data_IF_166972114383
#
_entry.id   IF_166972114383
#
_cell.length_a   1.000
_cell.length_b   1.000
_cell.length_c   1.000
_cell.angle_alpha   90.00
_cell.angle_beta   90.00
_cell.angle_gamma   90.00
#
_symmetry.space_group_name_H-M   'P 1'
#
loop_
_entity.id
_entity.type
_entity.pdbx_description
1 polymer ?
#
# COMPACT_ATOMS: atom_id res chain seq x y z
N UNK A 1 -10.17 -36.42 -74.70
CA UNK A 1 -10.08 -36.58 -73.15
C UNK A 1 -8.76 -37.06 -72.90
N UNK A 2 -8.28 -36.68 -71.45
CA UNK A 2 -6.84 -35.54 -71.06
C UNK A 2 -6.37 -36.39 -69.82
N UNK A 3 -4.67 -36.45 -70.12
CA UNK A 3 -3.66 -36.61 -69.04
C UNK A 3 -3.68 -37.48 -67.86
N UNK A 4 -2.92 -38.15 -67.66
CA UNK A 4 -1.52 -37.78 -66.65
C UNK A 4 -2.28 -37.58 -65.52
N UNK A 5 -1.31 -38.03 -63.65
CA UNK A 5 0.20 -37.83 -64.10
C UNK A 5 -0.03 -38.22 -62.19
N UNK A 6 1.34 -39.71 -61.83
CA UNK A 6 1.87 -39.87 -60.71
C UNK A 6 1.53 -39.41 -59.48
N UNK A 7 1.62 -40.43 -58.64
CA UNK A 7 2.58 -40.76 -57.64
C UNK A 7 3.17 -40.00 -56.03
N UNK A 8 3.51 -41.20 -55.53
CA UNK A 8 3.87 -40.39 -54.01
C UNK A 8 3.15 -40.07 -52.75
N UNK A 9 2.90 -40.78 -51.50
CA UNK A 9 4.42 -41.66 -50.79
C UNK A 9 3.44 -42.30 -49.33
N UNK A 10 4.18 -43.19 -49.12
CA UNK A 10 3.45 -44.37 -48.08
C UNK A 10 4.45 -43.79 -46.19
N UNK A 11 3.56 -43.61 -45.61
CA UNK A 11 3.81 -43.10 -44.22
C UNK A 11 2.68 -44.41 -43.09
N UNK A 12 2.91 -45.80 -42.50
CA UNK A 12 2.39 -46.53 -41.40
C UNK A 12 2.49 -45.74 -40.36
N UNK A 13 1.43 -45.90 -39.12
CA UNK A 13 1.60 -45.52 -37.77
C UNK A 13 2.21 -46.75 -36.75
N UNK A 14 3.30 -46.10 -35.43
CA UNK A 14 3.41 -47.05 -34.81
C UNK A 14 3.10 -46.49 -33.67
N UNK A 15 2.14 -46.85 -32.62
CA UNK A 15 2.52 -46.40 -31.26
C UNK A 15 2.74 -47.78 -30.67
N UNK A 16 3.05 -47.97 -29.53
CA UNK A 16 3.25 -48.94 -28.67
C UNK A 16 5.00 -48.90 -27.97
N UNK A 17 5.12 -48.28 -27.20
CA UNK A 17 6.44 -48.56 -26.10
C UNK A 17 6.69 -47.10 -25.35
N UNK A 18 6.12 -47.03 -23.96
CA UNK A 18 7.55 -46.86 -23.13
C UNK A 18 7.20 -47.28 -21.57
N UNK A 19 6.79 -48.16 -21.03
CA UNK A 19 6.94 -48.38 -19.91
C UNK A 19 7.59 -49.64 -19.47
N UNK A 20 8.84 -49.00 -19.56
CA UNK A 20 10.31 -49.77 -18.29
C UNK A 20 11.31 -49.25 -18.64
N UNK A 21 11.83 -48.24 -17.53
CA UNK A 21 13.03 -48.81 -17.33
C UNK A 21 12.74 -47.72 -15.80
N UNK A 22 11.95 -47.86 -14.79
CA UNK A 22 12.61 -47.46 -12.93
C UNK A 22 13.39 -48.81 -13.25
N UNK A 23 14.98 -48.06 -12.66
CA UNK A 23 15.92 -48.69 -12.37
C UNK A 23 17.63 -48.53 -12.88
N UNK A 24 17.80 -47.76 -13.02
CA UNK A 24 19.27 -47.03 -12.97
C UNK A 24 19.46 -45.27 -12.77
N UNK A 25 19.48 -45.34 -11.72
CA UNK A 25 21.19 -44.11 -11.04
C UNK A 25 21.00 -44.24 -9.77
N UNK A 26 21.74 -45.04 -9.04
CA UNK A 26 22.59 -44.80 -8.06
C UNK A 26 23.72 -45.63 -8.24
N UNK A 27 24.75 -44.07 -7.89
CA UNK A 27 25.81 -44.67 -7.39
C UNK A 27 26.64 -42.94 -7.77
N UNK A 28 26.49 -42.07 -7.14
CA UNK A 28 27.65 -40.94 -6.52
C UNK A 28 26.77 -40.13 -5.55
N UNK A 29 27.51 -40.03 -4.41
CA UNK A 29 26.66 -39.21 -3.37
C UNK A 29 27.50 -37.69 -3.63
N UNK A 30 26.95 -36.71 -4.38
CA UNK A 30 26.71 -35.61 -4.67
C UNK A 30 26.90 -34.85 -3.20
N UNK A 31 28.22 -34.25 -3.42
CA UNK A 31 29.29 -33.75 -2.39
C UNK A 31 28.00 -31.98 -2.35
N UNK A 32 27.16 -31.67 -0.98
CA UNK A 32 26.42 -30.34 -0.63
C UNK A 32 26.86 -29.16 -1.56
N UNK A 33 26.87 -28.49 -2.62
CA UNK A 33 27.01 -27.80 -3.13
C UNK A 33 26.47 -26.43 -2.47
N UNK A 34 26.78 -26.29 -1.00
CA UNK A 34 26.94 -25.31 -0.91
C UNK A 34 27.48 -23.86 -1.62
N UNK A 35 26.69 -22.48 -2.14
CA UNK A 35 26.90 -21.67 -2.70
C UNK A 35 27.59 -20.71 -1.16
N UNK A 36 28.93 -21.34 -1.24
CA UNK A 36 29.48 -20.01 -0.49
C UNK A 36 29.61 -19.24 -0.83
N UNK A 37 28.92 -17.83 -0.61
CA UNK A 37 29.05 -16.58 -1.01
C UNK A 37 30.11 -15.87 -0.92
N UNK A 38 30.77 -15.47 -1.81
CA UNK A 38 32.56 -15.09 -2.06
C UNK A 38 32.34 -13.55 -0.63
N UNK A 39 33.03 -14.16 0.24
CA UNK A 39 33.29 -13.07 1.29
C UNK A 39 34.49 -12.06 0.27
N UNK A 40 34.27 -11.11 -0.36
CA UNK A 40 34.99 -10.02 -0.60
C UNK A 40 34.49 -8.71 0.15
N UNK A 41 34.94 -7.90 1.24
CA UNK A 41 34.79 -6.90 1.46
C UNK A 41 34.26 -5.71 0.16
N UNK A 42 32.89 -5.55 -0.02
CA UNK A 42 32.67 -4.06 0.06
C UNK A 42 32.36 -3.43 1.21
N UNK A 43 33.34 -2.60 2.19
CA UNK A 43 33.16 -1.70 3.06
C UNK A 43 31.89 -1.13 2.68
N UNK A 44 30.46 -1.04 2.37
CA UNK A 44 29.33 -0.43 2.19
C UNK A 44 30.09 0.33 3.26
N UNK A 45 30.28 2.03 2.55
CA UNK A 45 29.82 2.87 3.44
C UNK A 45 28.92 3.29 4.32
N UNK A 46 29.49 3.25 5.66
CA UNK A 46 28.65 3.54 6.54
C UNK A 46 27.85 5.31 6.42
N UNK A 47 27.34 5.46 5.80
CA UNK A 47 26.64 6.77 6.03
C UNK A 47 24.87 6.89 4.76
N UNK A 48 23.82 5.65 5.42
CA UNK A 48 22.91 6.29 4.95
C UNK A 48 22.25 6.07 6.45
N UNK A 49 21.79 7.10 7.32
CA UNK A 49 20.72 7.28 8.18
C UNK A 49 19.91 6.65 7.70
N UNK A 50 19.51 5.01 8.17
CA UNK A 50 18.25 4.38 8.26
C UNK A 50 17.74 4.58 8.62
N UNK A 51 16.35 4.91 7.86
CA UNK A 51 15.09 5.18 7.74
C UNK A 51 14.36 4.62 9.00
N UNK A 52 13.61 5.03 9.96
CA UNK A 52 12.57 3.90 11.01
C UNK A 52 11.77 3.44 9.92
N UNK A 53 11.82 1.71 10.20
CA UNK A 53 10.90 0.98 8.95
C UNK A 53 9.96 0.48 10.22
N UNK A 54 8.16 1.14 9.43
CA UNK A 54 7.35 0.91 9.98
C UNK A 54 6.06 -0.27 8.39
N UNK A 55 6.13 -1.33 9.70
CA UNK A 55 4.82 -1.90 8.80
C UNK A 55 3.52 -1.81 9.66
N UNK A 56 2.54 -1.16 8.77
CA UNK A 56 1.21 -1.45 9.18
C UNK A 56 -0.17 -2.01 8.29
N UNK A 57 -0.69 -2.88 8.93
CA UNK A 57 -1.60 -3.80 8.56
C UNK A 57 -3.23 -3.35 8.54
N UNK A 58 -3.77 -2.84 7.51
CA UNK A 58 -5.35 -2.83 8.02
C UNK A 58 -6.25 -3.55 7.79
N UNK A 59 -6.70 -4.42 9.09
CA UNK A 59 -8.03 -5.52 8.91
C UNK A 59 -9.41 -4.43 9.07
N UNK A 60 -9.87 -4.51 7.70
CA UNK A 60 -11.11 -4.15 7.22
C UNK A 60 -12.31 -4.65 6.99
N UNK A 61 -13.33 -4.75 7.99
CA UNK A 61 -14.73 -5.15 7.79
C UNK A 61 -15.58 -4.55 6.44
N UNK A 62 -15.36 -5.54 5.50
CA UNK A 62 -16.16 -4.88 4.01
C UNK A 62 -17.42 -5.95 4.12
N UNK A 63 -18.91 -6.00 5.23
CA UNK A 63 -19.89 -6.57 5.02
C UNK A 63 -20.62 -5.53 4.64
N UNK A 64 -22.00 -5.44 4.88
CA UNK A 64 -23.27 -4.58 4.16
C UNK A 64 -23.31 -3.45 5.16
N UNK A 65 -23.69 -3.87 6.70
CA UNK A 65 -23.47 -3.22 7.51
C UNK A 65 -22.37 -1.53 7.56
N UNK A 66 -20.96 -1.88 6.95
CA UNK A 66 -19.94 -0.96 6.61
C UNK A 66 -20.41 -0.18 5.60
N UNK A 67 -21.46 -0.15 4.29
CA UNK A 67 -21.78 0.77 3.17
C UNK A 67 -21.84 1.71 3.60
N UNK A 68 -22.11 2.33 4.74
CA UNK A 68 -22.30 3.68 4.82
C UNK A 68 -21.23 4.31 5.59
N UNK A 69 -20.07 3.34 5.67
CA UNK A 69 -19.23 3.79 6.91
C UNK A 69 -17.92 3.89 6.29
N UNK A 70 -17.60 2.95 4.74
CA UNK A 70 -16.52 2.15 4.45
C UNK A 70 -15.76 3.74 3.79
N UNK A 71 -16.26 4.34 3.41
CA UNK A 71 -16.07 6.10 2.55
C UNK A 71 -15.12 5.92 3.36
N UNK A 72 -15.74 6.51 4.80
CA UNK A 72 -15.17 7.36 5.91
C UNK A 72 -13.48 6.64 6.68
N UNK A 73 -13.78 5.10 6.70
CA UNK A 73 -12.97 4.55 7.20
C UNK A 73 -11.55 4.29 5.75
N UNK A 74 -11.69 4.29 4.91
CA UNK A 74 -11.25 4.88 3.46
C UNK A 74 -10.33 5.85 3.44
N UNK A 75 -10.91 6.77 3.88
CA UNK A 75 -10.50 8.19 4.10
C UNK A 75 -9.28 8.38 5.14
N UNK A 76 -9.86 7.72 6.42
CA UNK A 76 -9.37 7.36 7.77
C UNK A 76 -7.79 6.86 7.39
N UNK A 77 -7.96 5.50 6.83
CA UNK A 77 -6.71 4.98 6.64
C UNK A 77 -5.56 5.29 5.77
N UNK A 78 -5.98 6.10 5.01
CA UNK A 78 -5.55 7.43 4.19
C UNK A 78 -4.62 8.44 4.63
N UNK A 79 -5.56 9.36 5.45
CA UNK A 79 -4.89 9.93 6.77
C UNK A 79 -4.06 9.70 7.25
N UNK A 80 -4.05 8.70 8.17
CA UNK A 80 -3.26 7.95 8.90
C UNK A 80 -2.02 7.77 8.68
N UNK A 81 -1.92 6.91 7.32
CA UNK A 81 -0.65 6.69 6.17
C UNK A 81 0.24 7.60 5.89
N UNK A 82 -1.12 8.95 5.14
CA UNK A 82 -0.42 9.51 4.92
C UNK A 82 0.53 10.81 5.93
N UNK A 83 -0.62 10.88 7.29
CA UNK A 83 0.64 11.74 8.35
C UNK A 83 1.81 11.07 8.65
N UNK A 84 1.76 9.71 8.73
CA UNK A 84 2.89 8.52 9.48
C UNK A 84 3.93 8.68 8.42
N UNK A 85 3.81 8.72 7.05
CA UNK A 85 4.58 8.90 6.08
C UNK A 85 5.74 9.68 6.03
N UNK A 86 4.92 11.25 6.82
CA UNK A 86 5.53 12.43 6.57
C UNK A 86 5.80 13.04 8.19
N UNK A 87 6.13 12.32 9.16
CA UNK A 87 6.87 12.21 10.55
C UNK A 87 7.91 12.58 9.91
N UNK A 88 9.09 13.14 11.31
CA UNK A 88 9.96 13.40 11.17
C UNK A 88 10.43 12.92 12.30
N UNK A 89 11.72 11.91 12.05
CA UNK A 89 12.34 11.52 11.06
C UNK A 89 11.68 10.61 9.96
N UNK A 90 11.63 10.86 8.96
CA UNK A 90 10.74 10.50 7.69
C UNK A 90 11.21 8.11 7.58
N UNK A 91 10.01 7.96 7.62
CA UNK A 91 10.24 6.33 7.90
C UNK A 91 9.79 5.76 6.54
N UNK A 92 10.49 4.50 6.66
CA UNK A 92 10.58 3.60 5.49
C UNK A 92 8.88 2.61 6.12
N UNK A 93 7.67 2.86 5.27
CA UNK A 93 6.52 2.18 5.78
C UNK A 93 6.26 1.46 4.33
N UNK A 94 5.74 0.38 4.73
CA UNK A 94 5.42 -0.48 4.20
C UNK A 94 3.81 -0.78 4.58
N UNK A 95 2.64 -0.48 3.91
CA UNK A 95 1.01 -1.04 4.36
C UNK A 95 0.45 -2.22 3.51
N UNK A 96 -0.26 -2.77 4.14
CA UNK A 96 -0.94 -3.99 3.87
C UNK A 96 -2.08 -3.96 4.19
N UNK A 97 -3.32 -4.61 3.71
CA UNK A 97 -4.37 -4.61 3.86
C UNK A 97 -4.95 -5.82 3.63
N UNK A 98 -6.12 -6.38 4.44
CA UNK A 98 -7.00 -7.76 4.72
C UNK A 98 -8.58 -6.86 4.59
N UNK A 99 -9.17 -7.32 3.65
CA UNK A 99 -10.68 -7.32 3.92
C UNK A 99 -11.16 -8.19 4.81
N UNK A 100 -12.07 -8.37 5.40
CA UNK A 100 -13.16 -9.48 5.65
C UNK A 100 -14.37 -9.35 5.45
N UNK A 101 -15.19 -10.54 5.28
CA UNK A 101 -16.63 -10.45 5.86
C UNK A 101 -17.22 -11.31 6.60
N UNK A 102 -17.98 -12.52 6.04
CA UNK A 102 -18.40 -13.46 6.97
C UNK A 102 -18.58 -14.90 5.86
N UNK A 103 -18.50 -16.36 6.69
CA UNK A 103 -18.64 -17.42 5.96
C UNK A 103 -20.13 -17.78 4.74
N UNK A 104 -20.03 -17.86 3.84
CA UNK A 104 -20.84 -18.23 2.88
C UNK A 104 -20.77 -16.52 2.14
N UNK A 105 -20.20 -15.72 2.19
CA UNK A 105 -20.05 -14.25 1.42
C UNK A 105 -19.37 -14.81 -0.18
N UNK A 106 -19.18 -13.61 -0.81
CA UNK A 106 -18.35 -13.77 -2.14
C UNK A 106 -16.94 -14.36 -1.37
N UNK A 107 -16.41 -13.74 -0.16
CA UNK A 107 -14.92 -14.14 0.61
C UNK A 107 -14.98 -14.22 1.70
N UNK A 108 -14.36 -14.61 2.35
CA UNK A 108 -14.27 -14.93 3.94
C UNK A 108 -13.24 -13.27 4.39
N UNK A 109 -11.57 -13.21 3.41
CA UNK A 109 -10.89 -12.27 3.76
C UNK A 109 -10.32 -12.75 2.06
N UNK A 110 -9.59 -10.97 1.93
CA UNK A 110 -8.85 -10.79 0.56
C UNK A 110 -7.29 -9.91 1.06
N UNK A 111 -6.29 -10.71 1.14
CA UNK A 111 -5.34 -10.47 1.61
C UNK A 111 -4.76 -9.16 0.52
N UNK A 112 -4.59 -8.43 0.72
CA UNK A 112 -3.12 -7.05 -0.10
C UNK A 112 -1.93 -6.98 0.34
N UNK A 113 -0.90 -8.08 0.04
CA UNK A 113 0.51 -8.05 0.82
C UNK A 113 0.83 -6.49 1.54
N UNK A 114 1.80 -6.70 2.21
CA UNK A 114 2.57 -4.91 2.21
C UNK A 114 3.61 -4.78 1.15
N UNK A 115 3.59 -3.74 0.80
CA UNK A 115 4.08 -2.80 0.17
C UNK A 115 4.34 -1.39 0.24
N UNK A 116 4.98 -0.71 -0.64
CA UNK A 116 5.52 0.75 -0.58
C UNK A 116 4.34 1.55 -1.99
N UNK A 117 4.02 0.97 -2.81
CA UNK A 117 2.77 1.21 -3.41
C UNK A 117 1.47 1.94 -3.17
N UNK A 118 1.79 2.85 -2.75
CA UNK A 118 0.32 3.42 -1.82
C UNK A 118 -0.70 4.02 -2.56
N UNK A 119 -0.16 4.61 -4.06
CA UNK A 119 -1.40 4.36 -4.90
C UNK A 119 -1.60 3.10 -5.50
N UNK A 120 -1.49 2.69 -5.53
CA UNK A 120 -1.97 0.66 -5.68
C UNK A 120 -2.97 0.59 -4.20
N UNK A 121 -1.88 0.71 -3.14
CA UNK A 121 -3.20 0.58 -2.14
C UNK A 121 -4.48 1.53 -1.96
N UNK A 122 -4.58 2.71 -2.27
CA UNK A 122 -5.61 3.89 -2.80
C UNK A 122 -6.10 3.10 -3.82
N UNK A 123 -5.84 2.52 -4.74
CA UNK A 123 -7.21 2.41 -6.00
C UNK A 123 -7.46 0.77 -5.18
N UNK A 124 -6.75 0.01 -4.89
CA UNK A 124 -7.44 -1.26 -3.99
C UNK A 124 -8.63 -0.81 -2.75
N UNK A 125 -7.87 -0.10 -2.26
CA UNK A 125 -9.25 0.29 -1.30
C UNK A 125 -10.11 1.41 -1.83
N UNK A 126 -9.87 1.73 -2.61
CA UNK A 126 -11.52 2.55 -3.25
C UNK A 126 -12.13 1.94 -3.78
N UNK A 127 -11.81 0.40 -4.48
CA UNK A 127 -12.54 -0.17 -5.15
C UNK A 127 -12.99 -1.41 -4.13
N UNK A 128 -12.91 -1.56 -3.21
CA UNK A 128 -13.85 -2.40 -2.28
C UNK A 128 -15.14 -2.17 -2.00
N UNK A 129 -16.02 -2.70 -2.08
CA UNK A 129 -17.53 -2.19 -1.65
C UNK A 129 -17.78 -3.27 -0.59
N UNK A 130 -18.61 -2.94 0.11
CA UNK A 130 -19.13 -3.32 0.87
C UNK A 130 -20.34 -4.11 1.16
N UNK A 131 -20.30 -5.58 0.82
CA UNK A 131 -21.43 -6.82 0.86
C UNK A 131 -21.36 -7.97 1.66
N UNK A 132 -22.76 -8.49 1.48
CA UNK A 132 -22.18 -10.15 2.35
C UNK A 132 -23.09 -9.60 3.82
N UNK A 133 -22.26 -10.48 4.70
CA UNK A 133 -22.65 -10.78 6.17
C UNK A 133 -24.05 -10.87 6.28
N UNK A 134 -24.80 -10.43 8.04
CA UNK A 134 -25.94 -10.19 7.92
C UNK A 134 -25.85 -9.31 9.50
N UNK A 135 -26.83 -9.59 10.54
CA UNK A 135 -26.81 -8.73 11.57
C UNK A 135 -26.32 -9.17 12.79
N UNK A 136 -25.16 -9.73 13.04
CA UNK A 136 -24.96 -10.85 13.53
C UNK A 136 -23.06 -10.33 13.86
N UNK A 137 -22.62 -11.41 14.29
CA UNK A 137 -20.77 -11.33 14.68
C UNK A 137 -20.63 -11.59 13.33
N UNK A 138 -19.20 -11.20 12.80
CA UNK A 138 -18.18 -11.47 11.69
C UNK A 138 -17.05 -12.41 11.84
N UNK A 139 -16.39 -12.55 10.66
CA UNK A 139 -15.05 -13.51 10.75
C UNK A 139 -13.88 -12.77 11.05
N UNK A 140 -14.01 -12.08 12.03
CA UNK A 140 -13.13 -11.30 12.99
C UNK A 140 -12.26 -11.83 13.21
N UNK A 141 -12.08 -12.82 13.71
CA UNK A 141 -11.01 -14.51 14.10
C UNK A 141 -10.31 -14.68 13.06
N UNK A 142 -10.99 -15.24 12.13
CA UNK A 142 -10.36 -14.89 10.71
C UNK A 142 -9.08 -14.25 10.69
N UNK A 143 -10.09 -13.10 10.17
CA UNK A 143 -8.96 -11.51 9.77
C UNK A 143 -7.90 -11.63 10.54
N UNK A 144 -8.17 -11.54 11.98
CA UNK A 144 -7.11 -11.75 13.14
C UNK A 144 -6.32 -12.57 12.87
N UNK A 145 -6.13 -13.60 12.66
CA UNK A 145 -5.38 -14.73 12.58
C UNK A 145 -4.77 -14.70 11.43
N UNK A 146 -5.26 -14.29 10.39
CA UNK A 146 -4.24 -14.09 9.09
C UNK A 146 -3.58 -12.74 9.05
N UNK A 147 -3.87 -11.30 9.53
CA UNK A 147 -3.39 -10.75 9.32
C UNK A 147 -2.16 -11.17 10.21
N UNK A 148 -2.31 -11.38 11.39
CA UNK A 148 -1.02 -12.10 12.11
C UNK A 148 -0.38 -13.06 11.39
N UNK A 149 -0.76 -13.68 10.82
CA UNK A 149 0.29 -14.89 10.40
C UNK A 149 0.21 -15.24 8.62
N UNK A 150 -0.58 -14.34 7.72
CA UNK A 150 -0.10 -14.61 6.35
C UNK A 150 0.49 -13.17 5.90
N UNK A 151 0.02 -12.17 6.45
CA UNK A 151 1.23 -11.04 6.29
C UNK A 151 2.68 -11.46 6.19
N UNK A 152 2.84 -10.83 4.98
CA UNK A 152 4.75 -11.09 5.21
C UNK A 152 5.66 -9.95 5.60
N UNK A 153 5.33 -9.78 7.39
CA UNK A 153 6.11 -8.93 8.14
C UNK A 153 7.24 -9.48 8.07
N UNK A 154 8.56 -8.37 8.07
CA UNK A 154 9.73 -8.39 8.03
C UNK A 154 10.08 -8.85 9.68
N UNK A 155 11.16 -8.86 9.77
CA UNK A 155 11.66 -9.88 10.96
C UNK A 155 13.16 -8.78 11.52
N UNK A 156 12.80 -7.97 11.44
CA UNK A 156 14.21 -6.63 11.63
C UNK A 156 13.73 -6.49 13.37
N UNK A 157 14.27 -6.61 14.27
CA UNK A 157 14.39 -6.40 15.16
C UNK A 157 13.39 -4.84 16.18
N UNK A 158 14.07 -3.66 15.33
CA UNK A 158 13.57 -2.05 15.57
C UNK A 158 12.17 -1.79 14.63
N UNK A 159 11.73 -2.86 13.71
CA UNK A 159 10.19 -2.27 12.56
C UNK A 159 9.55 -2.51 13.98
N UNK A 160 8.84 -1.55 13.66
CA UNK A 160 7.44 -0.91 14.53
C UNK A 160 6.12 -1.83 13.12
N UNK A 161 5.43 -2.80 14.04
CA UNK A 161 4.46 -3.50 13.34
C UNK A 161 3.28 -3.23 14.05
N UNK A 162 2.14 -2.81 13.27
CA UNK A 162 1.00 -2.78 13.85
C UNK A 162 -0.34 -2.86 12.87
N UNK A 163 -1.22 -3.71 13.48
CA UNK A 163 -2.28 -4.13 13.01
C UNK A 163 -3.66 -2.58 13.51
N UNK A 164 -4.45 -2.31 12.69
CA UNK A 164 -5.62 -1.78 12.95
C UNK A 164 -6.98 -2.46 12.28
N UNK A 165 -7.45 -3.09 13.62
CA UNK A 165 -8.86 -3.65 12.72
C UNK A 165 -9.83 -3.09 13.00
N UNK A 166 -10.93 -2.49 12.06
CA UNK A 166 -11.84 -1.63 11.47
C UNK A 166 -13.16 -2.53 11.09
N UNK A 167 -14.27 -2.04 12.13
CA UNK A 167 -15.25 -2.63 12.06
C UNK A 167 -16.52 -2.02 12.80
N UNK A 168 -17.99 -2.97 12.62
CA UNK A 168 -18.81 -2.64 13.80
C UNK A 168 -19.29 -3.83 14.90
N UNK A 169 -19.22 -4.84 14.27
CA UNK A 169 -19.27 -6.47 14.93
C UNK A 169 -17.98 -6.90 15.85
N UNK A 170 -18.79 -7.76 16.63
CA UNK A 170 -17.85 -8.91 17.44
C UNK A 170 -17.64 -10.25 16.26
N UNK A 171 -16.03 -10.62 16.36
CA UNK A 171 -16.37 -12.17 16.46
C UNK A 171 -16.87 -12.83 16.36
N UNK A 172 -17.58 -13.77 15.63
CA UNK A 172 -18.13 -15.03 15.51
C UNK A 172 -16.65 -16.50 16.71
N UNK A 173 -17.50 -16.38 17.55
CA UNK A 173 -17.03 -17.59 18.67
C UNK A 173 -17.63 -19.17 18.80
N UNK A 174 -18.44 -19.38 17.77
CA UNK A 174 -19.04 -20.93 17.65
C UNK A 174 -18.69 -21.65 16.43
N UNK A 175 -17.96 -20.49 15.71
CA UNK A 175 -17.27 -21.22 13.96
C UNK A 175 -15.80 -22.34 14.64
N UNK A 176 -16.38 -23.78 14.68
CA UNK A 176 -15.48 -24.97 15.09
C UNK A 176 -13.71 -25.01 14.98
N UNK A 177 -14.20 -24.39 13.54
CA UNK A 177 -12.29 -24.37 12.45
C UNK A 177 -11.80 -22.97 12.10
N UNK A 178 -12.42 -21.92 13.72
CA UNK A 178 -11.42 -21.24 14.15
C UNK A 178 -10.25 -20.94 15.33
N UNK A 179 -9.43 -19.68 14.81
CA UNK A 179 -8.62 -19.47 15.79
C UNK A 179 -9.20 -18.24 16.59
N UNK A 180 -9.64 -18.17 17.56
CA UNK A 180 -9.85 -17.27 19.02
C UNK A 180 -8.97 -16.12 18.50
N UNK A 181 -9.77 -15.07 19.07
CA UNK A 181 -8.63 -13.91 19.45
C UNK A 181 -7.75 -14.08 20.06
N UNK A 182 -8.31 -14.61 21.64
CA UNK A 182 -7.07 -14.64 22.10
C UNK A 182 -5.71 -15.21 22.19
N UNK A 183 -5.98 -16.20 21.42
CA UNK A 183 -4.98 -17.37 20.79
C UNK A 183 -3.92 -16.44 19.45
N UNK A 184 -3.93 -15.65 19.00
CA UNK A 184 -3.81 -15.03 17.73
C UNK A 184 -3.18 -13.65 18.51
N UNK A 185 -3.65 -12.88 19.35
CA UNK A 185 -3.37 -12.00 20.32
C UNK A 185 -1.92 -12.35 21.12
N UNK A 186 -1.92 -13.67 21.19
CA UNK A 186 -0.78 -13.92 22.04
C UNK A 186 0.80 -13.99 20.96
N UNK A 187 -0.17 -14.55 19.62
CA UNK A 187 1.09 -14.98 18.60
C UNK A 187 1.35 -13.61 18.45
N UNK A 188 0.65 -12.62 17.94
CA UNK A 188 0.93 -11.36 17.74
C UNK A 188 2.03 -10.34 18.97
N UNK A 189 1.91 -11.05 19.66
CA UNK A 189 2.67 -10.35 20.98
C UNK A 189 4.18 -11.22 20.84
N UNK A 190 4.28 -12.67 20.18
CA UNK A 190 5.50 -13.04 20.37
C UNK A 190 6.30 -12.47 18.94
N UNK A 191 5.43 -12.04 17.58
CA UNK A 191 5.70 -11.39 16.82
C UNK A 191 6.19 -9.65 16.72
N UNK A 192 6.05 -9.07 18.36
CA UNK A 192 5.99 -7.80 18.45
C UNK A 192 4.94 -6.82 17.50
N UNK A 193 3.40 -7.15 17.19
CA UNK A 193 2.87 -6.87 16.63
C UNK A 193 1.97 -5.70 17.72
N UNK A 194 1.53 -4.88 17.41
CA UNK A 194 0.65 -4.16 18.47
C UNK A 194 -0.80 -4.03 17.47
N UNK A 195 -1.83 -4.58 17.79
CA UNK A 195 -3.05 -4.46 17.63
C UNK A 195 -4.23 -3.37 18.35
N UNK A 196 -4.26 -2.25 17.43
CA UNK A 196 -5.09 -1.15 17.74
C UNK A 196 -6.47 -1.48 16.92
N UNK A 197 -7.25 -1.33 17.46
CA UNK A 197 -8.89 -1.73 17.36
C UNK A 197 -9.58 -0.10 17.01
N UNK A 198 -10.50 0.27 15.62
CA UNK A 198 -11.31 0.78 15.59
C UNK A 198 -12.47 0.33 15.37
N UNK A 199 -13.78 0.58 16.90
CA UNK A 199 -14.91 -0.02 16.18
C UNK A 199 -15.72 1.46 15.34
N UNK A 200 -16.31 0.65 15.12
CA UNK A 200 -17.52 2.04 13.88
C UNK A 200 -18.78 1.57 14.96
N UNK A 201 -19.34 2.53 15.62
CA UNK A 201 -20.73 2.59 16.40
C UNK A 201 -20.40 2.13 17.25
N UNK A 202 -21.65 1.92 17.89
CA UNK A 202 -21.97 1.18 18.89
C UNK A 202 -22.09 0.24 19.91
N UNK A 203 -21.71 -1.63 19.32
CA UNK A 203 -22.11 -2.60 19.45
C UNK A 203 -21.63 -3.14 20.76
N UNK A 204 -22.07 -3.46 22.35
CA UNK A 204 -21.49 -3.30 23.45
C UNK A 204 -21.08 -4.60 23.42
N UNK A 205 -20.99 -5.48 22.66
CA UNK A 205 -19.64 -6.72 22.84
C UNK A 205 -19.19 -6.61 21.86
N UNK A 206 -19.10 -6.21 20.78
CA UNK A 206 -17.43 -5.69 20.00
C UNK A 206 -16.94 -5.02 20.99
N UNK A 207 -17.58 -3.63 21.55
CA UNK A 207 -16.93 -3.02 22.11
C UNK A 207 -15.98 -3.25 23.60
N UNK A 208 -16.50 -4.49 23.86
CA UNK A 208 -15.76 -5.19 24.96
C UNK A 208 -14.72 -6.01 24.63
N UNK A 209 -15.08 -6.68 23.50
CA UNK A 209 -14.18 -8.40 22.82
C UNK A 209 -13.10 -7.17 22.50
N UNK A 210 -13.44 -5.73 21.96
CA UNK A 210 -12.20 -5.43 20.58
C UNK A 210 -11.51 -4.11 21.92
N UNK A 211 -11.73 -3.65 23.02
CA UNK A 211 -10.88 -3.39 24.16
C UNK A 211 -10.08 -4.45 24.76
N UNK A 212 -10.39 -5.80 24.28
CA UNK A 212 -9.74 -7.03 25.31
C UNK A 212 -8.43 -7.23 24.24
N UNK A 213 -8.94 -7.09 22.84
CA UNK A 213 -7.96 -7.64 21.68
C UNK A 213 -6.91 -6.22 21.59
N UNK A 214 -7.32 -4.81 21.51
CA UNK A 214 -6.33 -4.07 22.21
C UNK A 214 -5.24 -4.12 23.13
N UNK A 215 -6.47 -4.26 24.37
CA UNK A 215 -5.26 -4.12 25.89
C UNK A 215 -4.25 -5.77 25.50
N UNK A 216 -4.70 -6.70 25.24
CA UNK A 216 -3.80 -7.69 25.19
C UNK A 216 -2.38 -7.08 23.85
N UNK A 217 -2.40 -6.82 23.14
CA UNK A 217 -1.51 -6.36 22.60
C UNK A 217 -0.93 -4.77 22.85
N UNK A 218 -1.17 -4.22 23.61
CA UNK A 218 -1.05 -2.90 24.23
C UNK A 218 -1.02 -1.92 23.00
N UNK A 219 -2.47 -2.33 22.66
CA UNK A 219 -3.14 -1.25 21.07
C UNK A 219 -3.81 0.03 21.99
N UNK A 220 -4.47 0.49 21.13
CA UNK A 220 -5.29 1.59 21.39
C UNK A 220 -6.27 1.07 21.31
N UNK A 221 -7.69 0.88 21.45
CA UNK A 221 -8.87 1.08 21.49
C UNK A 221 -9.59 2.21 21.12
N UNK A 222 -10.11 2.70 19.75
CA UNK A 222 -10.96 3.92 19.66
C UNK A 222 -12.77 3.17 19.50
N UNK A 223 -12.78 3.95 19.91
CA UNK A 223 -14.48 3.97 19.51
C UNK A 223 -14.57 5.13 18.42
N UNK A 224 -15.80 5.35 17.59
CA UNK A 224 -16.26 6.07 16.47
C UNK A 224 -17.87 6.46 16.13
N UNK A 225 -18.84 7.09 16.54
CA UNK A 225 -19.83 7.33 16.05
C UNK A 225 -20.38 6.78 14.39
N UNK A 226 -21.11 6.71 13.95
CA UNK A 226 -21.73 6.22 12.29
C UNK A 226 -21.09 7.63 11.61
N UNK A 227 -20.87 9.07 12.26
CA UNK A 227 -20.12 10.28 11.59
C UNK A 227 -19.03 10.18 12.53
N UNK A 228 -18.14 9.66 12.30
CA UNK A 228 -16.79 9.80 12.38
C UNK A 228 -16.19 10.88 13.07
N UNK A 229 -16.29 11.15 13.93
CA UNK A 229 -15.96 12.38 14.96
C UNK A 229 -14.86 13.08 14.15
N UNK A 230 -15.00 14.20 13.51
CA UNK A 230 -13.75 14.40 12.30
C UNK A 230 -14.31 15.81 12.28
N UNK A 231 -13.24 16.12 12.31
CA UNK A 231 -12.93 17.77 12.05
C UNK A 231 -12.07 17.80 10.37
N UNK A 232 -13.25 17.66 9.49
CA UNK A 232 -12.62 17.97 8.21
C UNK A 232 -12.43 19.54 7.94
N UNK A 233 -11.34 19.78 7.64
CA UNK A 233 -11.20 21.36 7.24
C UNK A 233 -11.11 21.55 5.86
N UNK A 234 -12.07 21.74 5.10
CA UNK A 234 -12.03 21.90 3.66
C UNK A 234 -10.98 23.24 3.18
N UNK A 235 -10.57 23.13 2.68
CA UNK A 235 -9.69 24.51 1.59
C UNK A 235 -9.96 24.73 0.32
N UNK A 236 -9.51 25.89 -0.10
CA UNK A 236 -9.89 26.69 -1.27
C UNK A 236 -8.64 25.86 -2.33
N UNK A 237 -7.54 25.12 -1.68
CA UNK A 237 -6.18 24.83 -1.98
C UNK A 237 -6.40 23.06 -2.63
N UNK A 238 -7.69 22.32 -1.75
CA UNK A 238 -7.37 20.82 -2.30
C UNK A 238 -8.42 21.51 -4.08
N UNK A 239 -9.03 22.21 -4.53
CA UNK A 239 -9.25 22.03 -5.72
C UNK A 239 -8.37 23.00 -6.82
N UNK A 240 -7.25 23.22 -6.22
CA UNK A 240 -6.14 23.90 -6.92
C UNK A 240 -5.06 22.91 -6.61
N UNK A 241 -4.63 22.12 -5.95
CA UNK A 241 -3.91 21.08 -5.79
C UNK A 241 -4.19 20.34 -6.79
N UNK A 242 -5.56 19.15 -6.78
CA UNK A 242 -6.18 18.08 -7.69
C UNK A 242 -5.94 18.34 -9.32
N UNK A 243 -6.09 18.87 -9.86
CA UNK A 243 -5.62 19.68 -11.54
C UNK A 243 -4.02 19.16 -11.13
N UNK A 244 -3.48 19.46 -10.74
CA UNK A 244 -1.76 19.81 -10.99
C UNK A 244 -0.92 18.38 -10.72
N UNK A 245 -2.00 17.84 -9.69
CA UNK A 245 -1.19 16.31 -9.62
C UNK A 245 -1.82 15.33 -10.42
N UNK A 246 -2.59 15.88 -11.61
CA UNK A 246 -3.12 14.84 -12.63
C UNK A 246 -2.28 14.93 -13.86
N UNK A 247 -2.16 16.47 -14.07
CA UNK A 247 -0.54 16.83 -14.53
C UNK A 247 0.63 16.26 -14.74
N UNK A 248 1.08 16.36 -13.39
CA UNK A 248 2.19 15.36 -12.66
C UNK A 248 1.83 13.98 -12.95
N UNK A 249 0.95 13.29 -12.73
CA UNK A 249 0.79 12.02 -13.09
C UNK A 249 1.19 11.89 -14.98
N UNK A 250 0.53 12.66 -15.78
CA UNK A 250 0.53 12.72 -16.81
C UNK A 250 2.37 12.89 -17.68
N UNK A 251 3.28 13.55 -16.67
CA UNK A 251 5.00 13.49 -17.02
C UNK A 251 5.72 12.21 -16.96
N UNK A 252 4.62 11.48 -16.17
CA UNK A 252 5.41 9.34 -16.26
C UNK A 252 5.22 8.98 -17.27
N UNK A 253 6.35 8.46 -17.31
CA UNK A 253 6.90 7.73 -18.54
C UNK A 253 7.96 7.16 -18.50
N UNK A 254 7.30 5.21 -19.17
CA UNK A 254 7.86 4.33 -18.56
C UNK A 254 8.80 3.92 -19.52
N UNK A 255 9.74 3.06 -19.49
CA UNK A 255 11.04 2.75 -20.62
C UNK A 255 10.84 1.23 -19.99
N UNK A 256 11.62 0.43 -21.62
CA UNK A 256 12.37 -0.99 -21.28
C UNK A 256 10.93 -1.99 -20.92
N UNK A 257 10.92 -3.03 -19.55
CA UNK A 257 10.09 -3.72 -19.18
C UNK A 257 8.88 -3.10 -18.63
N UNK A 258 9.15 -1.95 -18.04
CA UNK A 258 7.91 -1.86 -17.66
C UNK A 258 7.01 -0.52 -18.46
N UNK A 259 7.44 -0.41 -20.28
CA UNK A 259 6.86 0.83 -20.58
C UNK A 259 4.75 0.37 -20.84
N UNK A 260 4.88 -0.82 -20.22
CA UNK A 260 3.44 -0.40 -20.54
C UNK A 260 2.62 -0.12 -18.99
N UNK A 261 3.13 0.79 -18.47
CA UNK A 261 3.07 1.19 -16.89
C UNK A 261 2.25 2.50 -17.29
N UNK A 262 3.22 2.84 -18.02
CA UNK A 262 2.67 4.52 -18.41
C UNK A 262 1.13 4.65 -18.82
N UNK A 263 0.30 3.84 -19.40
CA UNK A 263 -0.91 4.06 -20.01
C UNK A 263 -1.39 3.38 -18.84
N UNK A 264 -1.05 2.39 -17.91
CA UNK A 264 -2.00 2.04 -16.79
C UNK A 264 -2.04 3.20 -15.46
N UNK A 265 -0.42 4.09 -15.79
CA UNK A 265 -0.49 4.86 -14.18
C UNK A 265 -1.36 6.26 -14.72
N UNK A 266 -1.31 6.35 -16.19
CA UNK A 266 -2.04 7.91 -16.45
C UNK A 266 -3.45 7.05 -16.43
N UNK A 267 -4.22 5.89 -16.82
CA UNK A 267 -5.53 5.28 -16.21
C UNK A 267 -6.18 5.82 -15.47
N UNK A 268 -5.37 5.18 -13.56
CA UNK A 268 -5.15 5.23 -12.55
C UNK A 268 -5.45 6.37 -12.06
N UNK A 269 -4.39 7.78 -12.52
CA UNK A 269 -4.71 8.89 -12.43
C UNK A 269 -5.78 9.24 -12.40
N UNK A 270 -6.60 9.19 -13.99
CA UNK A 270 -7.53 9.56 -14.50
C UNK A 270 -9.35 9.36 -13.90
N UNK A 271 -8.50 8.31 -12.87
CA UNK A 271 -9.77 7.95 -12.21
C UNK A 271 -9.47 8.36 -10.68
N UNK A 272 -8.64 8.24 -10.13
CA UNK A 272 -8.48 9.01 -8.70
C UNK A 272 -8.86 10.46 -8.86
N UNK A 273 -8.52 11.11 -9.90
CA UNK A 273 -8.75 12.62 -10.18
C UNK A 273 -10.19 13.08 -10.02
N UNK A 274 -11.15 12.22 -10.29
CA UNK A 274 -11.86 12.16 -9.95
C UNK A 274 -12.97 11.92 -8.21
N UNK A 275 -12.09 11.90 -7.91
CA UNK A 275 -12.50 11.64 -6.28
C UNK A 275 -12.54 12.62 -5.45
N UNK A 276 -12.65 12.50 -4.42
CA UNK A 276 -12.85 13.52 -3.72
C UNK A 276 -11.56 14.46 -3.54
N UNK A 277 -11.37 15.94 -3.28
CA UNK A 277 -10.73 16.88 -4.19
C UNK A 277 -9.41 16.95 -2.71
N UNK A 278 -10.14 17.04 -1.54
CA UNK A 278 -9.42 16.89 -0.11
C UNK A 278 -8.46 15.70 -0.19
N UNK A 279 -9.26 14.69 -0.27
CA UNK A 279 -8.07 13.14 -0.19
C UNK A 279 -7.15 13.94 -1.89
N UNK A 280 -7.54 14.29 -2.73
CA UNK A 280 -6.37 13.93 -3.44
C UNK A 280 -5.38 15.23 -3.41
N UNK A 281 -5.44 16.25 -2.44
CA UNK A 281 -4.66 17.13 -2.16
C UNK A 281 -3.64 16.33 -1.44
N UNK A 282 -4.36 15.68 -0.57
CA UNK A 282 -3.69 15.24 0.85
C UNK A 282 -2.45 13.91 -0.22
N UNK A 283 -3.10 13.12 -1.08
CA UNK A 283 -2.26 12.43 -2.09
C UNK A 283 -0.79 13.12 -2.89
N UNK A 284 -1.24 13.95 -3.73
CA UNK A 284 -0.47 14.98 -4.36
C UNK A 284 0.73 15.41 -3.30
N UNK A 285 0.17 16.16 -2.14
CA UNK A 285 1.13 16.07 -1.01
C UNK A 285 2.66 14.85 -0.82
N UNK A 286 2.11 13.79 -0.52
CA UNK A 286 2.45 12.73 -0.23
C UNK A 286 3.37 12.12 -1.44
N UNK A 287 3.01 12.06 -2.68
CA UNK A 287 3.77 11.87 -3.73
C UNK A 287 5.05 12.54 -4.01
N UNK A 288 4.74 13.84 -3.57
CA UNK A 288 5.96 14.81 -3.95
C UNK A 288 6.79 14.94 -2.84
N UNK A 289 6.35 13.95 -1.82
CA UNK A 289 7.02 14.43 -0.30
C UNK A 289 8.42 13.44 -0.34
N UNK A 290 9.91 13.57 0.56
CA UNK A 290 10.81 12.76 0.20
C UNK A 290 10.25 11.09 0.99
N UNK A 291 9.74 11.37 1.52
CA UNK A 291 9.19 10.15 1.59
C UNK A 291 9.18 8.97 0.37
N UNK A 292 7.85 9.59 0.09
CA UNK A 292 7.36 8.89 -1.22
C UNK A 292 8.10 9.07 -2.76
N UNK A 293 8.79 10.20 -3.19
CA UNK A 293 9.34 10.35 -4.47
C UNK A 293 9.77 9.29 -5.19
N UNK A 294 10.24 8.52 -4.35
CA UNK A 294 11.17 7.36 -5.22
C UNK A 294 10.05 6.07 -5.61
N UNK A 295 9.67 6.16 -4.63
CA UNK A 295 7.81 4.89 -4.63
C UNK A 295 7.06 5.18 -5.81
N UNK A 296 6.64 6.77 -5.83
CA UNK A 296 5.75 7.09 -6.40
C UNK A 296 6.28 7.05 -8.21
N UNK A 297 7.58 6.88 -8.45
CA UNK A 297 7.90 6.92 -9.73
C UNK A 297 8.33 5.54 -10.06
N UNK A 298 8.62 4.51 -8.93
CA UNK A 298 9.14 3.52 -9.42
C UNK A 298 10.67 3.21 -10.09
N UNK A 299 10.44 2.16 -10.05
CA UNK A 299 11.70 1.73 -11.70
C UNK A 299 11.22 2.25 -13.15
N UNK A 300 12.49 2.18 -13.46
CA UNK A 300 12.48 2.09 -15.26
C UNK A 300 11.35 3.47 -15.62
N UNK A 301 11.32 4.40 -14.50
CA UNK A 301 10.19 5.74 -15.09
C UNK A 301 11.74 6.63 -15.41
N UNK A 302 11.50 6.77 -16.85
CA UNK A 302 12.32 7.81 -17.21
C UNK A 302 12.51 8.57 -16.89
N UNK A 303 11.88 9.63 -16.98
CA UNK A 303 12.11 11.21 -16.49
C UNK A 303 12.61 11.28 -15.18
N UNK A 304 12.33 10.57 -14.28
CA UNK A 304 12.63 10.42 -12.76
C UNK A 304 14.58 9.88 -13.12
N UNK A 305 15.09 8.63 -13.67
CA UNK A 305 16.19 8.35 -14.28
C UNK A 305 16.83 9.02 -14.48
N UNK A 306 16.81 10.07 -15.94
CA UNK A 306 17.31 11.55 -16.21
C UNK A 306 17.70 12.46 -15.44
N UNK A 307 16.55 12.82 -14.47
CA UNK A 307 16.66 13.63 -13.07
C UNK A 307 17.91 13.26 -12.31
N UNK A 308 17.72 11.71 -12.07
CA UNK A 308 18.73 11.80 -11.46
C UNK A 308 19.98 11.06 -11.86
N UNK A 309 20.71 11.49 -13.35
CA UNK A 309 21.61 11.98 -13.66
C UNK A 309 22.24 10.52 -14.84
N UNK A 310 20.74 9.75 -15.23
CA UNK A 310 21.23 8.55 -15.94
C UNK A 310 21.32 9.11 -17.74
N UNK A 311 22.03 8.61 -18.64
CA UNK A 311 22.24 9.69 -19.83
C UNK A 311 20.84 8.71 -21.07
N UNK A 312 20.23 9.58 -21.70
CA UNK A 312 19.18 9.35 -22.22
C UNK A 312 20.12 8.23 -23.29
N UNK A 313 21.45 8.23 -23.63
CA UNK A 313 21.85 7.68 -24.47
C UNK A 313 22.24 6.33 -24.86
N UNK A 314 22.57 6.16 -22.90
CA UNK A 314 22.37 4.45 -22.60
C UNK A 314 21.49 3.54 -22.59
N UNK A 315 20.27 4.23 -23.11
CA UNK A 315 18.98 3.66 -22.93
C UNK A 315 19.16 2.91 -24.47
N UNK A 316 18.98 1.74 -24.93
CA UNK A 316 18.77 1.24 -26.22
C UNK A 316 16.96 1.68 -26.71
N UNK A 317 17.19 2.19 -28.07
CA UNK A 317 16.55 2.59 -28.78
C UNK A 317 14.70 1.71 -28.90
N UNK A 318 15.17 0.65 -28.89
CA UNK A 318 14.11 -0.30 -28.97
C UNK A 318 13.39 -0.20 -27.19
N UNK A 319 14.28 0.08 -26.54
CA UNK A 319 13.74 0.45 -24.88
C UNK A 319 12.98 1.53 -24.83
N UNK A 320 13.10 2.49 -25.62
CA UNK A 320 12.15 3.75 -25.21
C UNK A 320 10.86 3.72 -25.62
N UNK A 321 10.49 4.88 -24.59
CA UNK A 321 8.44 4.90 -24.98
C UNK A 321 8.32 5.02 -26.44
N UNK A 322 7.27 4.46 -27.13
CA UNK A 322 6.68 4.30 -28.40
C UNK A 322 7.01 5.75 -29.12
N UNK A 323 6.40 7.04 -28.16
CA UNK A 323 6.21 7.93 -28.86
C UNK A 323 7.75 8.64 -29.00
N UNK A 324 9.14 8.14 -28.44
CA UNK A 324 10.32 8.48 -28.47
C UNK A 324 10.90 7.51 -29.68
N UNK A 325 10.33 6.86 -29.98
CA UNK A 325 11.43 5.35 -30.63
C UNK A 325 11.80 6.18 -31.83
N UNK A 326 10.67 7.12 -32.68
CA UNK A 326 10.70 7.71 -33.79
C UNK A 326 11.68 8.86 -33.85
N UNK A 327 11.62 9.63 -32.93
CA UNK A 327 12.58 10.94 -32.76
C UNK A 327 13.91 10.97 -32.97
N UNK A 328 14.41 11.56 -33.67
CA UNK A 328 15.97 11.90 -33.82
C UNK A 328 16.75 12.08 -32.46
N UNK A 329 18.16 11.97 -31.39
CA UNK A 329 18.54 12.22 -30.53
C UNK A 329 17.56 13.76 -30.35
N UNK A 330 18.29 14.75 -30.96
CA UNK A 330 18.26 16.30 -30.35
C UNK A 330 16.23 16.45 -30.51
N UNK A 331 15.88 15.46 -30.96
CA UNK A 331 14.09 15.66 -30.34
C UNK A 331 14.01 15.42 -29.24
N UNK A 332 14.46 13.83 -28.83
CA UNK A 332 14.26 13.18 -27.55
C UNK A 332 15.19 14.04 -26.47
N UNK A 333 16.06 14.80 -26.69
CA UNK A 333 16.27 15.44 -25.72
C UNK A 333 15.74 16.49 -25.00
N UNK A 334 15.26 17.18 -26.16
CA UNK A 334 14.50 18.77 -26.53
C UNK A 334 13.15 18.18 -25.57
N UNK A 335 12.31 17.06 -26.05
CA UNK A 335 11.29 16.32 -25.33
C UNK A 335 11.36 15.88 -23.88
N UNK A 336 12.28 15.36 -23.56
CA UNK A 336 13.10 15.37 -22.39
C UNK A 336 12.81 16.10 -21.39
N UNK A 337 13.43 17.01 -21.64
CA UNK A 337 14.10 19.03 -21.07
C UNK A 337 12.88 19.34 -20.91
N UNK A 338 11.95 19.59 -21.96
CA UNK A 338 10.44 19.94 -21.77
C UNK A 338 9.93 19.38 -20.39
N UNK A 339 9.81 17.65 -20.69
CA UNK A 339 8.89 17.24 -19.68
C UNK A 339 9.54 17.03 -18.12
N UNK A 340 11.18 17.52 -17.73
CA UNK A 340 11.80 18.06 -17.00
C UNK A 340 11.39 18.74 -15.95
N UNK A 341 11.51 20.47 -17.06
CA UNK A 341 10.62 21.65 -16.88
C UNK A 341 9.40 21.35 -16.14
N UNK A 342 8.33 21.01 -16.79
CA UNK A 342 6.99 20.83 -16.55
C UNK A 342 6.77 20.39 -15.20
N UNK A 343 7.86 18.85 -14.92
CA UNK A 343 7.57 17.99 -13.42
C UNK A 343 8.01 18.85 -12.26
N UNK A 344 9.15 19.46 -12.80
CA UNK A 344 9.97 20.44 -11.74
C UNK A 344 9.08 21.62 -11.31
N UNK A 345 8.16 22.74 -12.23
CA UNK A 345 7.15 23.22 -12.27
C UNK A 345 6.36 22.93 -10.95
N UNK A 346 5.40 21.32 -11.54
CA UNK A 346 4.30 20.72 -10.96
C UNK A 346 4.32 20.50 -9.57
N UNK A 347 5.70 19.96 -9.44
CA UNK A 347 6.35 19.24 -7.57
C UNK A 347 6.32 20.66 -6.73
N UNK A 348 7.17 21.74 -7.33
CA UNK A 348 6.76 22.81 -6.82
C UNK A 348 5.57 23.55 -6.42
N UNK A 349 5.19 23.83 -7.35
CA UNK A 349 3.33 23.71 -7.22
C UNK A 349 2.98 23.17 -6.25
N UNK A 350 2.78 22.42 -6.17
CA UNK A 350 2.03 21.15 -5.31
C UNK A 350 2.50 21.20 -3.80
N UNK A 351 4.09 21.18 -3.96
CA UNK A 351 4.44 21.34 -2.51
C UNK A 351 4.36 22.80 -1.89
N UNK A 352 4.04 24.12 -2.23
CA UNK A 352 3.70 25.34 -2.19
C UNK A 352 2.25 26.01 -1.50
N UNK A 353 1.80 24.90 -2.34
CA UNK A 353 -0.30 24.76 -2.51
C UNK A 353 -0.40 23.80 -1.30
N UNK A 354 0.20 22.69 -0.94
CA UNK A 354 0.44 21.87 0.41
C UNK A 354 0.72 22.59 1.54
N UNK A 355 2.04 23.40 1.70
CA UNK A 355 2.05 24.05 2.37
C UNK A 355 0.77 25.23 2.88
N UNK A 356 0.41 26.03 2.07
CA UNK A 356 -0.77 26.69 2.35
C UNK A 356 -2.13 26.42 2.73
N UNK A 357 -2.35 24.63 2.22
CA UNK A 357 -3.17 23.91 3.05
C UNK A 357 -3.09 23.68 4.12
N UNK A 358 -1.49 23.46 4.54
CA UNK A 358 -1.26 22.80 5.77
C UNK A 358 -1.97 23.91 7.35
N UNK A 359 -1.21 25.06 6.63
CA UNK A 359 -1.38 26.42 7.04
C UNK A 359 -2.78 26.84 7.67
N UNK A 360 -3.77 27.00 6.52
CA UNK A 360 -5.09 27.47 6.92
C UNK A 360 -5.58 26.08 7.44
N UNK A 361 -4.91 24.55 7.28
CA UNK A 361 -5.64 24.05 8.27
C UNK A 361 -5.63 23.76 9.69
N UNK A 362 -3.83 24.05 10.04
CA UNK A 362 -4.08 24.52 11.81
C UNK A 362 -4.77 25.85 12.38
N UNK A 363 -4.79 26.78 10.88
CA UNK A 363 -5.31 27.91 11.47
C UNK A 363 -6.82 27.91 11.88
N UNK A 364 -7.62 26.82 10.75
CA UNK A 364 -9.25 26.87 11.31
C UNK A 364 -8.66 25.90 12.99
N UNK A 365 -7.76 24.73 12.76
CA UNK A 365 -8.27 24.18 14.10
C UNK A 365 -8.11 24.66 15.34
N UNK A 366 -7.13 25.77 15.51
CA UNK A 366 -7.10 26.70 16.55
C UNK A 366 -8.47 27.31 16.92
N UNK A 367 -8.87 27.96 16.00
CA UNK A 367 -10.64 28.54 16.48
C UNK A 367 -11.17 27.28 17.26
N UNK A 368 -10.61 26.06 16.99
CA UNK A 368 -11.92 25.02 17.38
C UNK A 368 -11.35 24.75 19.01
N UNK A 369 -12.54 24.12 19.62
CA UNK A 369 -12.32 23.51 21.10
C UNK A 369 -11.19 22.50 20.79
N UNK A 370 -10.29 22.89 21.97
CA UNK A 370 -9.00 21.86 22.06
C UNK A 370 -8.97 20.22 21.93
N UNK A 371 -10.04 20.24 23.13
CA UNK A 371 -9.86 18.99 23.52
C UNK A 371 -11.19 18.13 22.47
N UNK A 372 -11.97 18.44 21.52
CA UNK A 372 -12.46 17.93 20.40
C UNK A 372 -11.21 17.59 19.25
N UNK A 373 -10.13 18.56 19.03
CA UNK A 373 -9.15 18.60 18.45
C UNK A 373 -8.21 17.46 18.87
N UNK A 374 -7.91 17.14 20.14
CA UNK A 374 -7.16 16.69 20.40
C UNK A 374 -7.71 14.75 20.56
N UNK A 375 -9.22 14.91 20.98
CA UNK A 375 -10.01 14.08 20.65
C UNK A 375 -10.30 13.03 19.47
N UNK A 376 -9.65 13.84 18.95
CA UNK A 376 -10.12 13.39 17.23
C UNK A 376 -9.57 12.33 16.70
N UNK A 377 -10.11 11.57 15.71
CA UNK A 377 -10.06 10.22 15.13
C UNK A 377 -8.07 10.79 14.72
N UNK A 378 -7.63 11.06 14.05
CA UNK A 378 -6.83 11.06 13.80
C UNK A 378 -5.36 11.40 14.41
N UNK A 379 -5.57 12.51 15.43
CA UNK A 379 -4.64 12.43 16.79
C UNK A 379 -4.69 11.58 17.64
N UNK A 380 -5.77 11.00 18.12
CA UNK A 380 -5.59 9.58 18.59
C UNK A 380 -4.56 8.80 17.87
N UNK A 381 -4.93 8.64 16.82
CA UNK A 381 -3.86 7.43 16.52
C UNK A 381 -2.92 7.49 15.94
N UNK A 382 -2.54 8.95 15.70
CA UNK A 382 -1.14 9.46 15.05
C UNK A 382 -0.49 9.63 16.86
N UNK A 383 -0.81 9.88 17.66
CA UNK A 383 -0.27 9.59 19.25
C UNK A 383 -0.19 8.04 20.03
N UNK A 384 -1.22 7.30 19.32
CA UNK A 384 -0.82 5.97 19.73
C UNK A 384 0.54 5.67 19.06
N UNK A 385 0.51 5.83 17.71
CA UNK A 385 1.61 5.31 16.86
C UNK A 385 2.93 5.69 17.19
N UNK A 386 2.81 7.11 17.76
CA UNK A 386 4.02 7.80 18.26
C UNK A 386 4.51 6.92 19.55
N UNK A 387 4.06 6.54 20.13
CA UNK A 387 3.66 5.91 21.70
C UNK A 387 4.53 4.93 21.21
N UNK A 388 3.97 3.72 20.40
CA UNK A 388 3.85 2.39 20.22
C UNK A 388 5.04 2.67 19.87
N UNK A 389 5.33 3.21 18.47
CA UNK A 389 6.72 3.32 17.77
C UNK A 389 8.04 3.62 18.92
N UNK A 390 7.87 4.49 19.95
CA UNK A 390 8.88 4.36 20.79
C UNK A 390 9.29 3.80 21.24
N UNK A 391 8.60 2.86 21.37
CA UNK A 391 8.95 1.08 22.30
C UNK A 391 9.80 0.28 21.27
N UNK A 392 9.74 0.78 19.98
CA UNK A 392 11.14 -0.23 18.51
C UNK A 392 12.21 1.43 18.37
N UNK A 393 12.55 2.38 19.46
CA UNK A 393 13.27 3.34 19.95
C UNK A 393 13.65 4.08 18.45
N UNK A 394 11.74 4.47 17.71
CA UNK A 394 11.33 5.11 16.70
C UNK A 394 10.90 6.52 17.13
N UNK A 395 11.28 7.26 17.24
CA UNK A 395 10.83 8.78 17.90
C UNK A 395 10.23 9.62 16.64
N UNK A 396 8.78 9.59 16.39
CA UNK A 396 8.10 10.21 15.77
C UNK A 396 8.05 11.79 15.94
N UNK A 397 8.05 12.68 15.25
CA UNK A 397 7.61 14.19 15.94
C UNK A 397 7.01 14.88 14.90
N UNK A 398 6.33 15.93 15.65
CA UNK A 398 5.22 16.45 14.84
C UNK A 398 3.81 16.52 15.34
N UNK A 399 2.67 16.31 14.41
CA UNK A 399 1.33 16.36 14.95
C UNK A 399 0.79 15.15 13.58
N UNK A 400 -0.69 14.37 13.85
CA UNK A 400 -1.81 14.57 12.80
C UNK A 400 -1.88 15.94 12.04
N UNK A 401 -1.18 15.36 10.15
CA UNK A 401 -1.76 15.81 9.07
C UNK A 401 -2.90 15.73 8.67
N UNK A 402 -3.82 16.70 8.12
CA UNK A 402 -5.45 16.57 8.18
C UNK A 402 -5.28 17.28 6.65
#
# INVERSE_FOLDING_TARGET
>A
MKKRLYILLLILPVSIFIYCTCVAFLKNPGRPITPALPENGLQEKADRTTRPKMQIVFLLDATGSMSGLIGAAKEKIWSITSSLSQSEPVPDIEVGMLFYRDRGDDFITRIIPLGTDMDNLYEQLMAMDASGGGDGPESVNQALYEGVNKMQWDNLPNTYRAIFLVGDYPPHMDYRNDVHYPETCSEGIKKGIVINTILMGNEPTAARIWKEIAGKTKGEYIQTDMSVNNIEVRTPYDDRINPLQYELDKTRLYYGKSSELTEVKQMQSAKVNKGDAAINARRAEYNVSAANKGAYYGSEELVNEVMSGKSLSEIPAADLPDNMKNMSVTERQTYMNKLIEKRKKLEQEIKDLSKQRQQHIEAELLKMDKDKVESSFDDVIYRAVQKQALEKDIKLEGKAKR
#
